data_IF_108925143331
#
_entry.id   IF_108925143331
#
_cell.length_a   1.000
_cell.length_b   1.000
_cell.length_c   1.000
_cell.angle_alpha   90.00
_cell.angle_beta   90.00
_cell.angle_gamma   90.00
#
_symmetry.space_group_name_H-M   'P 1'
#
loop_
_entity.id
_entity.type
_entity.pdbx_description
1 polymer ?
#
# COMPACT_ATOMS: atom_id res chain seq x y z
N UNK A 1 -9.06 -18.07 -10.90
CA UNK A 1 -8.51 -17.45 -10.12
C UNK A 1 -8.05 -16.75 -9.62
N UNK A 2 -8.41 -15.71 -8.61
CA UNK A 2 -8.79 -13.59 -8.36
C UNK A 2 -6.81 -13.20 -8.29
N UNK A 3 -7.44 -12.03 -8.71
CA UNK A 3 -6.02 -11.50 -8.25
C UNK A 3 -6.38 -9.76 -7.57
N UNK A 4 -5.44 -9.75 -5.76
CA UNK A 4 -5.33 -8.51 -5.30
C UNK A 4 -4.07 -7.55 -6.14
N UNK A 5 -4.54 -6.79 -6.38
CA UNK A 5 -3.48 -5.06 -6.98
C UNK A 5 -3.61 -4.35 -5.90
N UNK A 6 -2.63 -4.62 -4.97
CA UNK A 6 -2.46 -3.82 -3.84
C UNK A 6 -1.61 -2.73 -4.47
N UNK A 7 -1.94 -1.58 -3.96
CA UNK A 7 -1.30 -0.08 -4.11
C UNK A 7 -0.79 0.97 -2.81
N UNK A 8 -0.01 1.28 -2.74
CA UNK A 8 0.36 2.32 -1.88
C UNK A 8 -0.40 3.55 -2.07
N UNK A 9 -0.83 4.69 -1.31
CA UNK A 9 -1.41 5.64 -1.73
C UNK A 9 -0.24 6.45 -1.91
N UNK A 10 -1.13 7.48 -3.00
CA UNK A 10 -0.43 8.99 -3.31
C UNK A 10 0.63 9.34 -2.83
N UNK A 11 1.76 10.15 -3.01
CA UNK A 11 2.04 10.98 -2.42
C UNK A 11 1.18 12.10 -1.76
N UNK A 12 1.62 12.24 -0.35
CA UNK A 12 0.98 13.29 0.60
C UNK A 12 2.45 14.09 0.90
N UNK A 13 1.81 15.36 1.25
CA UNK A 13 2.75 16.21 1.81
C UNK A 13 3.77 15.48 2.93
N UNK A 14 3.26 14.76 3.79
CA UNK A 14 4.04 13.93 4.99
C UNK A 14 5.44 13.51 3.91
N UNK A 15 5.11 12.50 2.86
CA UNK A 15 5.85 12.01 1.88
C UNK A 15 7.02 13.04 1.09
N UNK A 16 6.21 13.61 0.62
CA UNK A 16 6.77 15.10 0.22
C UNK A 16 8.39 14.96 0.88
N UNK A 17 7.81 15.88 2.74
CA UNK A 17 8.49 16.16 3.73
C UNK A 17 9.76 15.22 4.12
N UNK A 18 9.50 13.97 3.93
CA UNK A 18 9.55 12.73 4.72
C UNK A 18 9.59 13.01 6.33
N UNK A 19 8.42 12.88 6.43
CA UNK A 19 7.96 12.83 7.76
C UNK A 19 6.73 11.73 7.48
N UNK A 20 6.70 11.74 9.03
CA UNK A 20 5.27 10.69 9.14
C UNK A 20 4.26 11.79 9.61
N UNK A 21 3.09 11.24 8.89
CA UNK A 21 1.95 12.15 8.87
C UNK A 21 1.22 11.91 10.35
N UNK A 22 0.97 13.38 10.47
CA UNK A 22 0.06 13.67 12.10
C UNK A 22 -1.12 13.30 11.81
N UNK A 23 -1.79 13.53 10.88
CA UNK A 23 -3.83 12.87 10.48
C UNK A 23 -4.01 11.67 9.66
N UNK A 24 -5.19 11.20 10.05
CA UNK A 24 -5.80 10.47 8.95
C UNK A 24 -6.50 11.51 7.68
N UNK A 25 -6.58 12.77 7.80
CA UNK A 25 -6.75 13.91 7.40
C UNK A 25 -6.66 14.01 6.37
N UNK A 26 -4.77 14.01 6.39
CA UNK A 26 -3.49 14.39 5.55
C UNK A 26 -4.35 13.78 3.92
N UNK A 27 -4.87 14.92 2.75
CA UNK A 27 -4.39 14.47 1.88
C UNK A 27 -2.97 14.21 0.77
N UNK A 28 -3.23 13.97 -0.37
CA UNK A 28 -2.95 13.89 -1.68
C UNK A 28 -2.30 15.27 -2.38
N UNK A 29 -1.02 15.23 -2.54
CA UNK A 29 -0.61 16.67 -2.86
C UNK A 29 -0.18 16.40 -4.75
N UNK A 30 -0.54 17.50 -5.70
CA UNK A 30 -0.79 17.76 -6.97
C UNK A 30 0.16 16.45 -7.51
N UNK A 31 1.43 16.49 -7.38
CA UNK A 31 1.76 14.78 -8.10
C UNK A 31 1.44 14.01 -7.62
N UNK A 32 0.91 13.50 -6.47
CA UNK A 32 -0.16 12.60 -5.88
C UNK A 32 -1.66 12.17 -6.69
N UNK A 33 -1.90 13.11 -7.16
CA UNK A 33 -2.98 13.00 -8.15
C UNK A 33 -2.52 12.67 -9.54
N UNK A 34 -1.52 13.14 -10.35
CA UNK A 34 -0.90 12.57 -11.74
C UNK A 34 -0.24 11.14 -11.14
N UNK A 35 0.24 11.04 -9.75
CA UNK A 35 0.48 9.38 -10.06
C UNK A 35 -0.57 8.50 -9.76
N UNK A 36 -1.80 9.21 -9.00
CA UNK A 36 -3.18 7.76 -8.98
C UNK A 36 -3.55 7.97 -10.13
N UNK A 37 -3.62 8.88 -11.21
CA UNK A 37 -4.17 8.79 -12.13
C UNK A 37 -3.23 7.87 -13.35
N UNK A 38 -2.14 8.18 -13.28
CA UNK A 38 -0.91 7.26 -13.82
C UNK A 38 -1.29 5.65 -13.33
N UNK A 39 -1.08 4.92 -12.30
CA UNK A 39 -1.40 3.96 -11.70
C UNK A 39 -2.82 3.25 -12.01
N UNK A 40 -3.83 3.95 -12.01
CA UNK A 40 -5.11 3.89 -12.67
C UNK A 40 -4.83 3.29 -14.26
N UNK A 41 -4.30 4.03 -14.97
CA UNK A 41 -3.83 3.45 -16.58
C UNK A 41 -3.15 2.17 -16.70
N UNK A 42 -2.35 2.33 -15.92
CA UNK A 42 -1.29 0.89 -15.83
C UNK A 42 -2.34 -0.39 -15.66
N UNK A 43 -2.87 0.16 -14.74
CA UNK A 43 -3.96 -0.97 -14.04
C UNK A 43 -4.71 -1.39 -15.31
N UNK A 44 -5.54 -0.31 -15.53
CA UNK A 44 -6.54 -0.54 -16.65
C UNK A 44 -5.77 -1.52 -17.84
N UNK A 45 -4.33 -1.34 -18.48
CA UNK A 45 -3.99 -1.95 -19.61
C UNK A 45 -3.85 -3.20 -19.67
N UNK A 46 -3.76 -4.12 -18.02
CA UNK A 46 -3.26 -5.28 -17.90
C UNK A 46 -4.13 -5.94 -16.79
N UNK A 47 -5.44 -5.08 -16.37
CA UNK A 47 -6.47 -5.48 -15.31
C UNK A 47 -7.46 -5.34 -15.76
N UNK A 48 -8.71 -6.26 -15.56
CA UNK A 48 -10.12 -5.45 -15.01
C UNK A 48 -11.11 -5.41 -13.86
N UNK A 49 -10.38 -4.69 -12.88
CA UNK A 49 -10.87 -4.69 -11.51
C UNK A 49 -12.12 -4.72 -11.14
N UNK A 50 -12.79 -5.37 -10.27
CA UNK A 50 -14.35 -5.17 -10.44
C UNK A 50 -14.75 -4.05 -9.22
N UNK A 51 -13.64 -4.17 -7.98
CA UNK A 51 -13.85 -3.66 -6.87
C UNK A 51 -12.91 -3.06 -6.65
N UNK A 52 -13.01 -2.08 -5.48
CA UNK A 52 -11.66 -0.76 -5.09
C UNK A 52 -12.19 -1.44 -3.59
N UNK A 53 -11.02 -1.17 -2.92
CA UNK A 53 -11.19 -1.19 -1.51
C UNK A 53 -10.30 -0.37 -0.38
N UNK A 54 -10.50 0.19 -0.06
CA UNK A 54 -9.21 1.44 0.70
C UNK A 54 -9.31 1.60 2.23
N UNK A 55 -8.42 1.57 2.46
CA UNK A 55 -8.05 2.26 3.93
C UNK A 55 -8.96 3.90 3.88
N UNK A 56 -9.59 3.72 5.53
CA UNK A 56 -10.21 4.98 5.73
C UNK A 56 -9.65 5.81 5.60
N UNK A 57 -8.21 6.05 5.72
CA UNK A 57 -7.61 7.63 5.58
C UNK A 57 -7.53 8.54 4.66
N UNK A 58 -7.58 9.86 4.98
CA UNK A 58 -7.99 10.64 3.48
C UNK A 58 -7.28 10.71 2.16
N UNK A 59 -6.13 10.10 2.33
CA UNK A 59 -5.16 10.11 0.98
C UNK A 59 -4.77 8.86 0.72
N UNK A 60 -5.54 7.65 1.33
CA UNK A 60 -5.73 6.37 0.58
C UNK A 60 -7.18 6.35 -0.30
N UNK A 61 -7.92 7.35 0.75
CA UNK A 61 -9.41 7.09 -0.12
C UNK A 61 -9.49 8.23 -1.23
N UNK A 62 -9.02 9.29 -1.43
CA UNK A 62 -8.47 10.05 -2.39
C UNK A 62 -7.96 9.61 -3.67
N UNK A 63 -6.76 9.01 -3.09
CA UNK A 63 -5.99 8.04 -4.63
C UNK A 63 -6.94 7.00 -5.10
N UNK A 64 -8.01 6.05 -4.04
CA UNK A 64 -8.76 5.23 -4.45
C UNK A 64 -9.43 5.95 -5.50
N UNK A 65 -10.80 7.26 -4.47
CA UNK A 65 -11.51 7.47 -5.46
C UNK A 65 -10.78 8.33 -7.19
N UNK A 66 -9.83 8.45 -7.41
CA UNK A 66 -9.27 8.85 -8.60
C UNK A 66 -8.76 7.54 -9.82
N UNK A 67 -8.36 6.76 -8.65
CA UNK A 67 -8.75 5.40 -9.79
C UNK A 67 -9.79 4.48 -9.74
N UNK A 68 -10.67 4.67 -9.05
CA UNK A 68 -12.30 4.59 -9.25
C UNK A 68 -13.01 4.98 -10.12
N UNK A 69 -13.01 6.39 -10.60
CA UNK A 69 -13.49 7.49 -11.40
C UNK A 69 -12.89 6.75 -12.77
N UNK A 70 -11.60 6.77 -13.08
CA UNK A 70 -11.03 6.15 -14.16
C UNK A 70 -11.05 4.69 -14.59
N UNK A 71 -11.40 3.50 -13.81
CA UNK A 71 -11.72 2.47 -14.08
C UNK A 71 -13.17 2.13 -14.17
N UNK A 72 -14.02 2.96 -13.28
CA UNK A 72 -15.01 2.31 -13.39
C UNK A 72 -15.62 1.44 -12.39
N UNK A 73 -15.33 0.98 -11.73
CA UNK A 73 -15.43 0.60 -10.56
C UNK A 73 -15.91 0.64 -9.09
N UNK A 74 -16.56 0.07 -8.31
CA UNK A 74 -16.95 0.59 -6.93
C UNK A 74 -15.89 0.55 -5.56
N UNK A 75 -16.12 1.34 -5.08
CA UNK A 75 -15.15 2.40 -4.18
C UNK A 75 -15.96 1.66 -2.32
N UNK A 76 -15.17 0.86 -1.90
CA UNK A 76 -15.68 0.16 -0.47
C UNK A 76 -14.40 0.86 0.55
N UNK A 77 -14.73 1.01 1.84
CA UNK A 77 -13.72 1.04 2.81
C UNK A 77 -13.75 -0.18 3.97
N UNK A 78 -12.46 -0.09 3.73
CA UNK A 78 -11.90 -1.18 5.27
C UNK A 78 -10.91 -0.34 5.99
N UNK A 79 -11.99 -1.17 7.32
CA UNK A 79 -10.88 -0.06 8.16
C UNK A 79 -9.50 -0.94 8.61
N UNK A 80 -9.54 -1.72 8.85
CA UNK A 80 -8.08 -2.80 9.12
C UNK A 80 -7.03 -2.72 7.82
N UNK A 81 -7.58 -2.18 6.83
CA UNK A 81 -6.27 -1.36 5.80
C UNK A 81 -5.50 0.09 6.61
N UNK A 82 -6.11 0.67 7.55
CA UNK A 82 -5.33 1.74 7.84
C UNK A 82 -4.02 2.14 8.21
N UNK A 83 -3.16 2.77 7.84
CA UNK A 83 -1.93 3.05 8.32
C UNK A 83 -1.50 2.27 9.91
N UNK A 84 -0.24 2.03 10.22
CA UNK A 84 0.65 1.38 11.34
C UNK A 84 0.28 3.03 12.31
N UNK A 85 -0.37 3.29 13.41
CA UNK A 85 -0.02 3.99 14.34
C UNK A 85 1.32 4.21 14.71
N UNK A 86 2.21 5.30 14.43
CA UNK A 86 3.52 5.76 15.24
C UNK A 86 3.54 6.06 16.10
N UNK A 87 1.91 6.62 17.01
CA UNK A 87 2.34 6.93 18.29
C UNK A 87 3.29 8.37 18.26
N UNK A 88 4.02 8.75 19.12
CA UNK A 88 4.83 9.77 19.87
C UNK A 88 5.45 10.12 18.38
N UNK A 89 5.56 9.25 17.51
CA UNK A 89 6.61 9.52 16.08
C UNK A 89 5.57 10.20 15.09
N UNK A 90 4.73 10.63 15.45
CA UNK A 90 3.71 11.26 14.35
C UNK A 90 4.16 12.67 14.50
N UNK A 91 4.51 13.50 12.87
CA UNK A 91 5.24 14.58 12.53
C UNK A 91 6.21 14.63 12.69
N UNK A 92 7.08 13.53 13.04
CA UNK A 92 8.60 13.42 13.13
C UNK A 92 9.46 13.03 11.77
N UNK A 93 10.62 13.44 11.61
CA UNK A 93 11.21 12.93 10.10
C UNK A 93 11.44 11.38 10.42
N UNK A 94 11.29 10.68 9.13
CA UNK A 94 11.23 8.79 9.53
C UNK A 94 13.46 8.75 10.11
N UNK A 95 14.20 9.51 9.95
CA UNK A 95 15.51 9.60 10.12
C UNK A 95 14.97 8.70 11.93
N UNK A 96 14.29 9.70 12.65
CA UNK A 96 14.42 9.56 13.99
C UNK A 96 13.81 7.88 14.30
N UNK A 97 13.73 6.85 13.35
CA UNK A 97 13.40 5.44 13.95
C UNK A 97 14.69 5.02 13.80
N UNK A 98 15.60 5.30 13.63
CA UNK A 98 17.43 4.76 13.31
C UNK A 98 18.04 5.12 14.41
N UNK A 99 17.48 6.47 15.23
CA UNK A 99 17.97 7.10 16.58
C UNK A 99 17.51 6.25 17.64
N UNK A 100 16.10 5.71 17.39
CA UNK A 100 16.01 5.07 18.72
C UNK A 100 16.50 3.59 18.86
N UNK A 101 17.21 3.52 20.04
CA UNK A 101 18.07 2.83 21.18
C UNK A 101 17.38 1.40 20.93
N UNK A 102 15.88 1.44 20.96
CA UNK A 102 14.96 -0.28 21.20
C UNK A 102 14.77 -0.53 19.65
N UNK A 103 15.20 0.29 18.26
CA UNK A 103 14.78 -0.18 17.28
C UNK A 103 16.06 -1.18 16.79
N UNK A 104 15.46 -2.46 16.19
CA UNK A 104 16.72 -3.55 15.97
C UNK A 104 16.19 -3.65 14.13
N UNK A 105 17.34 -3.61 13.07
CA UNK A 105 17.04 -3.54 11.92
C UNK A 105 16.29 -4.93 11.27
N UNK A 106 17.21 -5.78 12.27
CA UNK A 106 17.41 -6.97 11.74
C UNK A 106 15.78 -7.74 11.93
N UNK A 107 15.25 -7.65 13.18
CA UNK A 107 13.58 -7.58 13.65
C UNK A 107 12.71 -6.23 13.67
N UNK A 108 13.38 -5.31 12.66
CA UNK A 108 11.71 -4.17 12.53
C UNK A 108 10.50 -4.18 13.03
N UNK A 109 10.08 -5.21 12.40
CA UNK A 109 8.56 -5.59 12.48
C UNK A 109 8.25 -6.11 13.83
N UNK A 110 9.17 -6.46 14.71
CA UNK A 110 8.57 -6.27 15.58
C UNK A 110 8.80 -4.72 16.70
N UNK A 111 9.59 -3.81 15.99
CA UNK A 111 9.86 -2.85 16.86
C UNK A 111 8.46 -1.87 16.52
N UNK A 112 8.06 -1.55 18.53
CA UNK A 112 6.80 -0.84 18.38
C UNK A 112 7.25 0.57 19.02
N UNK A 113 7.23 1.69 18.25
CA UNK A 113 7.04 2.87 18.83
C UNK A 113 6.15 3.31 19.88
N UNK A 114 6.66 4.22 21.22
CA UNK A 114 5.88 4.34 22.68
C UNK A 114 4.48 4.89 21.66
N UNK A 115 3.77 4.69 22.39
CA UNK A 115 1.82 4.91 22.08
C UNK A 115 1.26 4.19 20.77
N UNK A 116 2.26 3.84 19.99
CA UNK A 116 2.20 3.24 18.46
C UNK A 116 1.53 1.45 18.11
N UNK A 117 1.83 1.30 16.94
CA UNK A 117 1.74 -0.35 16.89
C UNK A 117 3.07 -0.74 15.93
N UNK A 118 3.31 -2.24 16.62
CA UNK A 118 4.11 -2.68 15.61
C UNK A 118 3.96 -3.05 14.28
N UNK A 119 4.78 -3.35 13.33
CA UNK A 119 4.49 -4.27 12.15
C UNK A 119 3.56 -5.49 12.24
N UNK A 120 3.79 -6.24 13.37
CA UNK A 120 3.20 -7.20 13.72
C UNK A 120 1.89 -6.86 14.11
N UNK A 121 1.30 -6.09 15.13
CA UNK A 121 0.03 -5.51 15.04
C UNK A 121 -0.78 -5.35 14.28
N UNK A 122 0.21 -4.76 12.93
CA UNK A 122 -0.35 -4.75 11.83
C UNK A 122 -0.71 -5.80 11.17
N UNK A 123 -0.40 -6.75 11.03
CA UNK A 123 -0.14 -8.09 10.66
C UNK A 123 -1.42 -8.50 11.33
N UNK A 124 -1.92 -8.60 12.25
CA UNK A 124 -3.01 -8.98 13.23
C UNK A 124 -4.45 -8.42 13.18
N UNK A 125 -4.80 -7.30 12.51
CA UNK A 125 -5.59 -6.77 11.57
C UNK A 125 -5.65 -6.64 10.13
N UNK A 126 -4.67 -6.58 9.70
CA UNK A 126 -4.79 -6.28 8.12
C UNK A 126 -4.55 -7.65 7.50
N UNK A 127 -4.04 -8.32 7.77
CA UNK A 127 -3.75 -9.89 6.73
C UNK A 127 -5.66 -10.96 7.05
N UNK A 128 -6.10 -10.73 8.88
CA UNK A 128 -7.71 -11.66 8.21
C UNK A 128 -8.20 -10.50 7.02
N UNK A 129 -8.17 -9.22 7.10
CA UNK A 129 -9.28 -8.37 6.20
C UNK A 129 -8.52 -9.07 4.97
N UNK A 130 -7.29 -8.90 4.57
CA UNK A 130 -7.64 -9.71 2.96
C UNK A 130 -7.60 -10.60 2.85
N UNK A 131 -7.47 -11.61 3.73
CA UNK A 131 -8.00 -13.09 4.05
C UNK A 131 -9.81 -12.87 3.57
N UNK A 132 -10.36 -12.62 4.30
CA UNK A 132 -11.93 -12.12 3.52
C UNK A 132 -12.28 -11.66 2.12
N UNK A 133 -11.53 -10.63 2.24
CA UNK A 133 -11.63 -10.21 1.12
C UNK A 133 -11.17 -10.90 -0.34
N UNK A 134 -10.05 -11.78 0.06
CA UNK A 134 -10.09 -12.79 -1.15
C UNK A 134 -11.07 -13.93 -0.80
N UNK A 135 -11.42 -14.22 0.02
CA UNK A 135 -12.21 -15.81 -0.34
C UNK A 135 -13.67 -15.18 -0.46
N UNK A 136 -14.15 -14.11 -0.40
CA UNK A 136 -15.55 -13.31 -1.04
C UNK A 136 -15.55 -13.14 -2.25
N UNK A 137 -14.05 -13.03 -2.80
CA UNK A 137 -14.06 -12.55 -4.18
C UNK A 137 -12.84 -13.52 -4.65
N UNK A 138 -13.40 -14.79 -5.32
CA UNK A 138 -12.02 -16.34 -5.63
C UNK A 138 -11.64 -16.07 -7.25
N UNK A 139 -12.73 -15.40 -8.03
CA UNK A 139 -12.08 -15.68 -9.38
C UNK A 139 -12.27 -14.18 -9.79
N UNK A 140 -12.15 -12.67 -8.94
CA UNK A 140 -12.60 -11.19 -8.86
C UNK A 140 -10.62 -10.80 -9.09
N UNK A 141 -10.48 -10.11 -9.58
CA UNK A 141 -9.80 -8.72 -9.25
C UNK A 141 -10.18 -7.52 -8.55
N UNK A 142 -9.61 -7.64 -7.79
CA UNK A 142 -9.33 -6.42 -7.26
C UNK A 142 -8.33 -5.60 -6.67
N UNK A 143 -8.87 -4.00 -6.62
CA UNK A 143 -7.69 -3.19 -5.88
C UNK A 143 -7.44 -2.38 -4.74
N UNK A 144 -6.72 -3.10 -3.86
CA UNK A 144 -7.18 -2.57 -2.17
C UNK A 144 -5.31 -1.55 -2.01
N UNK A 145 -6.26 -0.13 -1.98
CA UNK A 145 -5.47 1.09 -1.97
C UNK A 145 -5.36 1.14 -0.60
N UNK A 146 -3.83 1.36 0.03
CA UNK A 146 -3.68 1.35 1.48
C UNK A 146 -2.10 1.81 1.57
N UNK A 147 -1.16 1.37 2.63
CA UNK A 147 0.12 2.24 3.65
C UNK A 147 1.50 1.40 3.00
N UNK A 148 2.15 1.74 2.87
CA UNK A 148 3.67 1.58 3.29
C UNK A 148 3.81 0.06 4.14
N UNK A 149 3.49 0.63 5.38
CA UNK A 149 3.55 -0.45 6.24
C UNK A 149 2.34 -1.71 6.42
N UNK A 150 1.30 -1.34 6.04
CA UNK A 150 0.08 -2.24 5.67
C UNK A 150 1.07 -2.70 4.45
N UNK A 151 1.11 -2.50 3.19
CA UNK A 151 1.91 -3.59 1.80
C UNK A 151 2.80 -4.45 2.81
N UNK A 152 3.51 -4.17 3.35
CA UNK A 152 4.87 -4.48 4.05
C UNK A 152 4.07 -6.01 4.82
N UNK A 153 3.22 -5.53 5.56
CA UNK A 153 2.55 -6.77 6.32
C UNK A 153 2.04 -7.84 5.45
N UNK A 154 1.58 -7.55 4.64
CA UNK A 154 0.47 -8.49 3.69
C UNK A 154 1.32 -8.88 2.95
N UNK A 155 2.35 -8.64 2.29
CA UNK A 155 3.20 -8.85 1.92
C UNK A 155 4.20 -10.54 3.05
N UNK A 156 4.39 -9.74 3.56
CA UNK A 156 4.92 -11.08 4.64
C UNK A 156 4.01 -11.96 5.21
N UNK A 157 2.55 -11.89 5.33
CA UNK A 157 1.01 -12.59 5.19
C UNK A 157 0.85 -13.34 4.07
N UNK A 158 0.93 -13.21 2.86
CA UNK A 158 0.87 -13.81 1.77
C UNK A 158 2.58 -14.55 1.20
N UNK A 159 3.71 -14.36 1.97
CA UNK A 159 4.86 -14.95 1.80
C UNK A 159 5.19 -15.46 2.69
N UNK A 160 4.68 -15.97 3.93
CA UNK A 160 4.72 -16.59 5.21
C UNK A 160 6.24 -15.69 5.67
N UNK A 161 6.59 -15.26 5.31
CA UNK A 161 8.28 -14.44 5.78
C UNK A 161 8.20 -12.77 5.70
N UNK A 162 8.97 -12.40 6.59
CA UNK A 162 9.69 -11.07 6.46
C UNK A 162 10.54 -10.42 5.55
N UNK A 163 10.85 -11.19 4.95
CA UNK A 163 12.15 -11.25 4.40
C UNK A 163 11.62 -10.94 2.89
N UNK A 164 12.68 -9.96 2.19
CA UNK A 164 12.31 -9.79 0.91
C UNK A 164 11.00 -8.97 1.23
N UNK A 165 10.15 -8.54 2.54
CA UNK A 165 9.57 -7.21 2.43
C UNK A 165 9.96 -6.27 2.36
N UNK A 166 9.15 -5.26 1.43
CA UNK A 166 9.68 -3.75 1.09
C UNK A 166 8.28 -2.81 0.70
N UNK A 167 9.14 -1.58 1.36
CA UNK A 167 7.38 -1.11 0.84
C UNK A 167 7.68 0.00 -0.58
N UNK A 168 6.74 -0.18 -0.78
CA UNK A 168 6.84 0.33 -2.58
C UNK A 168 6.75 2.01 -2.65
N UNK A 169 7.14 2.35 -3.67
CA UNK A 169 6.88 3.95 -4.07
C UNK A 169 5.88 4.31 -3.85
N UNK A 170 5.09 5.71 -3.93
CA UNK A 170 3.74 6.21 -3.54
C UNK A 170 3.26 5.75 -5.24
N UNK A 171 2.20 5.20 -5.25
CA UNK A 171 1.25 3.99 -6.35
C UNK A 171 2.07 2.87 -6.92
N UNK A 172 3.03 2.97 -5.94
CA UNK A 172 4.26 1.08 -6.43
C UNK A 172 2.76 0.23 -6.42
N UNK A 173 2.95 -0.73 -7.22
CA UNK A 173 2.01 -1.90 -7.32
C UNK A 173 2.28 -3.26 -7.10
N UNK A 174 1.74 -3.55 -6.26
CA UNK A 174 1.85 -5.49 -6.13
C UNK A 174 0.89 -6.09 -6.88
N UNK A 175 1.01 -7.33 -7.37
CA UNK A 175 -0.13 -8.16 -7.49
C UNK A 175 0.27 -9.50 -7.05
N UNK A 176 -0.79 -9.96 -6.29
CA UNK A 176 -1.35 -11.33 -5.29
C UNK A 176 -1.80 -12.34 -6.38
N UNK A 177 -1.73 -13.24 -6.78
CA UNK A 177 -2.55 -14.08 -6.94
C UNK A 177 -3.18 -15.40 -6.22
N UNK A 178 -4.47 -15.36 -6.18
CA UNK A 178 -4.75 -16.31 -5.31
C UNK A 178 -6.04 -16.97 -5.61
N UNK A 179 -6.03 -18.50 -5.01
CA UNK A 179 -6.89 -19.58 -5.04
C UNK A 179 -7.90 -19.55 -3.80
N UNK A 180 -8.79 -18.68 -3.73
CA UNK A 180 -9.85 -18.69 -2.02
C UNK A 180 -8.73 -18.60 -1.01
N UNK A 181 -8.17 -17.65 -1.26
CA UNK A 181 -6.76 -17.34 0.02
C UNK A 181 -5.44 -18.30 0.35
N UNK A 182 -5.61 -18.82 -1.16
CA UNK A 182 -4.52 -19.59 -1.33
C UNK A 182 -3.44 -18.14 -2.27
N UNK A 183 -1.98 -17.93 -1.77
CA UNK A 183 -1.92 -16.88 -2.20
C UNK A 183 -0.71 -17.72 -3.04
N UNK A 184 -0.17 -16.90 -4.38
CA UNK A 184 0.75 -17.21 -4.88
C UNK A 184 1.98 -15.98 -4.59
N UNK A 185 3.18 -16.10 -4.55
CA UNK A 185 4.50 -15.12 -4.35
C UNK A 185 4.16 -14.14 -5.49
N UNK A 186 3.96 -12.81 -4.39
CA UNK A 186 3.55 -11.64 -4.78
C UNK A 186 4.86 -11.07 -6.24
N UNK A 187 4.44 -10.18 -7.11
CA UNK A 187 5.27 -9.71 -8.19
C UNK A 187 4.95 -7.87 -7.95
N UNK A 188 5.86 -6.99 -8.09
CA UNK A 188 5.73 -5.75 -8.51
C UNK A 188 5.52 -5.53 -9.74
N UNK A 189 4.79 -4.96 -10.46
CA UNK A 189 4.19 -4.53 -11.14
C UNK A 189 5.37 -2.57 -11.70
N UNK A 190 6.50 -3.14 -12.50
CA UNK A 190 7.07 -2.22 -12.79
C UNK A 190 6.82 -1.32 -13.23
N UNK A 191 7.11 0.40 -12.90
CA UNK A 191 7.26 1.50 -13.96
C UNK A 191 7.70 1.06 -15.30
N UNK A 192 7.04 0.65 -16.94
CA UNK A 192 7.92 0.69 -17.90
C UNK A 192 8.36 2.09 -17.94
N UNK A 193 9.93 2.04 -17.45
CA UNK A 193 11.37 3.30 -18.43
C UNK A 193 10.83 3.08 -19.20
N UNK A 194 9.87 4.34 -19.94
CA UNK A 194 10.20 4.53 -21.42
C UNK A 194 11.70 5.35 -21.18
N UNK A 195 12.62 4.34 -22.04
CA UNK A 195 13.62 4.45 -22.27
C UNK A 195 13.27 5.50 -23.74
N UNK A 196 13.34 7.01 -23.41
CA UNK A 196 13.97 8.02 -24.91
C UNK A 196 15.21 7.29 -24.88
N UNK A 197 14.92 6.74 -25.97
CA UNK A 197 16.81 6.49 -26.59
C UNK A 197 17.17 8.01 -26.94
N UNK A 198 18.13 8.61 -26.09
CA UNK A 198 19.07 9.56 -26.69
C UNK A 198 19.65 8.58 -28.22
N UNK A 199 19.32 9.15 -29.40
CA UNK A 199 19.53 9.00 -30.99
C UNK A 199 20.35 10.21 -30.70
N UNK A 200 21.89 10.28 -29.85
CA UNK A 200 22.56 11.56 -29.98
C UNK A 200 22.87 11.25 -32.04
N UNK A 201 22.88 12.42 -32.47
CA UNK A 201 23.61 13.05 -33.74
C UNK A 201 25.06 13.15 -33.61
#
# INVERSE_FOLDING_TARGET
>A
MGKLILIRHAESEGNANRHFTTSPEAGITELGRRQASEAARRIKAFFTPTLIVSSPYFRARETARIIAELIGAPLEIEPDFREQSLGQLAGKSYDVVRADPTYRADRSWQWRPAGGESQQDVRMRSAPALDRWAKAHPDRELIIVSHGGVMRTLWAHVTGSWEGSHIPANCGIVVVEHDAGRYLVPRVLEAEINGEGESGG
#
